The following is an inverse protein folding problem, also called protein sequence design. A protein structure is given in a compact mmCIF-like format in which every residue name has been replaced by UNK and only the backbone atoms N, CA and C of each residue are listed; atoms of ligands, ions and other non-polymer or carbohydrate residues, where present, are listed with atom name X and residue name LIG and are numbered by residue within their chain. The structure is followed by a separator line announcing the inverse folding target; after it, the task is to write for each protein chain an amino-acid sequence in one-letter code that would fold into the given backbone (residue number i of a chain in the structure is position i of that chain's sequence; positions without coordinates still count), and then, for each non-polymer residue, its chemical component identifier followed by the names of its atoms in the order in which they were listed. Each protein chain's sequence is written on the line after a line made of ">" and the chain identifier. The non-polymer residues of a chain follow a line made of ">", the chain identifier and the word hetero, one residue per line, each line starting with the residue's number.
data_IF_309848291880
#
_entry.id   IF_309848291880
#
_cell.length_a   1.000
_cell.length_b   1.000
_cell.length_c   1.000
_cell.angle_alpha   90.00
_cell.angle_beta   90.00
_cell.angle_gamma   90.00
#
_symmetry.space_group_name_H-M   'P 1'
#
loop_
_entity.id
_entity.type
_entity.pdbx_description
1 polymer ?
#
# COMPACT_ATOMS: atom_id res chain seq x y z
N UNK A 1 -35.04 -14.05 4.15
CA UNK A 1 -34.27 -14.94 4.40
C UNK A 1 -33.63 -15.06 3.18
N UNK A 2 -32.47 -15.01 3.16
CA UNK A 2 -31.52 -15.37 2.42
C UNK A 2 -31.45 -16.99 1.54
N UNK A 3 -31.58 -17.22 0.33
CA UNK A 3 -31.58 -18.74 0.03
C UNK A 3 -30.06 -19.23 0.57
N UNK A 4 -30.00 -20.60 0.93
CA UNK A 4 -28.90 -21.12 1.43
C UNK A 4 -27.86 -21.25 1.09
N UNK A 5 -28.21 -21.21 -0.58
CA UNK A 5 -26.78 -21.52 -1.55
C UNK A 5 -26.01 -19.93 -1.43
N UNK A 6 -26.95 -18.38 -2.04
CA UNK A 6 -26.73 -17.50 -1.40
C UNK A 6 -25.92 -16.95 -0.78
N UNK A 7 -26.53 -17.32 0.44
CA UNK A 7 -25.69 -17.46 2.08
C UNK A 7 -24.81 -17.95 1.56
N UNK A 8 -24.11 -19.11 1.26
CA UNK A 8 -23.11 -19.63 1.23
C UNK A 8 -22.20 -19.32 0.39
N UNK A 9 -22.64 -18.67 -0.59
CA UNK A 9 -21.73 -18.31 -1.92
C UNK A 9 -21.20 -16.57 -1.13
N UNK A 10 -22.20 -16.01 -0.70
CA UNK A 10 -21.06 -14.91 0.43
C UNK A 10 -20.55 -14.68 1.04
N UNK A 11 -20.63 -16.05 1.94
CA UNK A 11 -19.31 -16.39 3.02
C UNK A 11 -18.22 -16.82 2.26
N UNK A 12 -18.54 -17.51 1.01
CA UNK A 12 -17.29 -17.71 0.31
C UNK A 12 -16.31 -16.49 -0.53
N UNK A 13 -17.14 -15.94 -0.62
CA UNK A 13 -16.54 -14.06 -1.29
C UNK A 13 -15.85 -13.72 -0.29
N UNK A 14 -16.64 -13.66 0.49
CA UNK A 14 -16.19 -13.12 1.86
C UNK A 14 -14.51 -13.78 2.63
N UNK A 15 -14.51 -14.86 2.65
CA UNK A 15 -12.92 -15.64 2.91
C UNK A 15 -12.06 -15.04 1.79
N UNK A 16 -12.53 -14.94 0.82
CA UNK A 16 -11.64 -14.63 -0.45
C UNK A 16 -10.96 -13.51 -0.27
N UNK A 17 -12.07 -12.36 -0.29
CA UNK A 17 -11.63 -11.47 -0.11
C UNK A 17 -11.05 -11.07 1.15
N UNK A 18 -11.10 -11.52 2.42
CA UNK A 18 -10.25 -11.38 4.13
C UNK A 18 -8.65 -11.76 3.32
N UNK A 19 -8.71 -13.45 2.57
CA UNK A 19 -7.21 -13.57 2.25
C UNK A 19 -6.76 -13.15 1.63
N UNK A 20 -6.74 -11.93 0.24
CA UNK A 20 -6.24 -11.34 -0.53
C UNK A 20 -6.11 -9.47 0.28
N UNK A 21 -6.75 -9.44 1.07
CA UNK A 21 -6.31 -8.02 2.16
C UNK A 21 -5.18 -8.89 3.01
N UNK A 22 -5.49 -10.11 3.59
CA UNK A 22 -4.02 -11.16 4.51
C UNK A 22 -2.66 -10.73 3.58
N UNK A 23 -2.87 -11.41 2.37
CA UNK A 23 -1.73 -11.09 1.38
C UNK A 23 -1.28 -10.01 1.30
N UNK A 24 -1.94 -8.73 1.32
CA UNK A 24 -1.37 -7.41 0.63
C UNK A 24 -1.00 -6.85 1.87
N UNK A 25 -1.53 -7.18 3.44
CA UNK A 25 -0.89 -6.35 4.48
C UNK A 25 0.63 -6.84 4.41
N UNK A 26 0.66 -8.50 4.13
CA UNK A 26 2.17 -9.01 4.32
C UNK A 26 3.11 -8.72 3.33
N UNK A 27 2.77 -8.38 2.05
CA UNK A 27 3.36 -7.84 1.03
C UNK A 27 3.69 -5.94 1.41
N UNK A 28 2.66 -5.04 1.56
CA UNK A 28 3.18 -4.01 2.51
C UNK A 28 3.99 -3.63 3.54
N UNK A 29 3.86 -4.87 4.43
CA UNK A 29 4.66 -5.05 5.75
C UNK A 29 6.35 -5.30 5.59
N UNK A 30 6.52 -6.00 4.53
CA UNK A 30 7.75 -6.75 3.96
C UNK A 30 8.44 -5.35 2.91
N UNK A 31 7.14 -3.99 2.21
CA UNK A 31 8.09 -2.69 2.02
C UNK A 31 8.28 -2.24 3.30
N UNK A 32 7.83 -1.77 4.27
CA UNK A 32 8.02 -0.69 5.18
C UNK A 32 9.50 -1.35 5.71
N UNK A 33 9.92 -2.50 5.49
CA UNK A 33 11.09 -2.95 5.75
C UNK A 33 11.42 -3.20 7.88
N UNK A 34 10.56 -3.32 8.05
CA UNK A 34 9.78 -3.71 10.05
C UNK A 34 9.86 -5.01 10.11
N UNK A 35 10.40 -5.49 11.01
CA UNK A 35 9.86 -7.13 11.29
C UNK A 35 9.16 -6.92 12.62
N UNK A 36 7.52 -6.56 12.78
CA UNK A 36 7.06 -7.22 13.38
C UNK A 36 5.63 -6.75 13.95
N UNK A 37 4.99 -5.23 13.11
CA UNK A 37 3.69 -4.77 14.00
C UNK A 37 2.59 -5.04 13.24
N UNK A 38 1.79 -6.08 13.67
CA UNK A 38 0.78 -6.41 12.60
C UNK A 38 -0.38 -4.93 12.84
N UNK A 39 0.54 -3.29 12.62
CA UNK A 39 -0.49 -2.10 12.08
C UNK A 39 -1.37 -2.65 11.60
N UNK A 40 -2.74 -2.51 11.33
CA UNK A 40 -4.04 -2.07 10.19
C UNK A 40 -2.82 -2.04 8.65
N UNK A 41 -3.15 -2.63 7.84
CA UNK A 41 -2.99 -2.50 6.58
C UNK A 41 -2.79 -0.84 6.04
N UNK A 42 -3.69 -0.52 6.29
CA UNK A 42 -4.21 1.03 6.40
C UNK A 42 -2.81 1.74 7.38
N UNK A 43 -2.83 1.92 8.38
CA UNK A 43 -1.47 2.16 9.25
C UNK A 43 -0.39 2.20 8.30
N UNK A 44 0.07 0.87 7.75
CA UNK A 44 1.31 1.00 6.89
C UNK A 44 0.91 1.64 5.88
N UNK A 45 0.10 1.87 4.78
CA UNK A 45 0.12 2.79 3.71
C UNK A 45 0.20 4.08 4.33
N UNK A 46 -0.76 4.66 5.20
CA UNK A 46 -0.34 5.51 5.87
C UNK A 46 0.94 5.74 6.07
N UNK A 47 1.72 5.64 6.53
CA UNK A 47 2.95 5.70 7.11
C UNK A 47 4.11 5.64 5.75
N UNK A 48 3.58 5.13 4.91
CA UNK A 48 4.66 5.52 3.12
C UNK A 48 4.18 6.16 3.38
N UNK A 49 2.82 6.87 2.98
CA UNK A 49 2.47 8.08 2.38
C UNK A 49 3.01 9.45 2.91
N UNK A 50 3.42 9.12 4.30
CA UNK A 50 3.91 10.25 5.54
C UNK A 50 5.50 10.69 5.27
N UNK A 51 5.90 9.01 5.06
CA UNK A 51 7.12 9.12 4.58
C UNK A 51 7.81 9.02 3.74
N UNK A 52 7.06 9.36 2.82
CA UNK A 52 7.16 10.35 0.75
C UNK A 52 7.29 11.49 0.88
N UNK A 53 6.43 11.52 1.43
CA UNK A 53 5.84 13.41 1.59
C UNK A 53 6.89 14.21 2.47
N UNK A 54 7.75 13.48 3.76
CA UNK A 54 8.74 13.92 4.11
C UNK A 54 9.95 13.61 3.29
N UNK A 55 10.44 12.98 2.73
CA UNK A 55 11.23 12.95 1.59
C UNK A 55 11.20 13.53 0.47
N UNK A 56 10.04 13.87 0.33
CA UNK A 56 9.70 14.95 -0.77
C UNK A 56 9.98 16.40 -0.45
N UNK A 57 9.44 16.82 0.87
CA UNK A 57 9.87 17.90 1.50
C UNK A 57 11.51 18.17 1.85
N UNK A 58 12.39 17.22 2.11
CA UNK A 58 13.63 16.84 2.42
C UNK A 58 14.25 17.57 1.08
N UNK A 59 13.82 16.78 0.18
CA UNK A 59 14.27 17.26 -1.81
C UNK A 59 14.27 18.90 -1.90
N UNK A 60 12.97 19.10 -1.57
CA UNK A 60 13.00 20.79 -1.58
C UNK A 60 13.41 21.80 -1.12
N UNK A 61 13.65 21.23 0.12
CA UNK A 61 14.97 22.01 0.94
C UNK A 61 16.17 22.14 0.92
N UNK A 62 16.66 20.37 -0.20
CA UNK A 62 17.82 20.82 -0.25
C UNK A 62 18.05 21.23 -1.51
N UNK A 63 17.15 21.80 -2.27
CA UNK A 63 16.66 21.90 -3.79
C UNK A 63 17.16 23.85 -3.44
N UNK A 64 16.14 24.01 -2.42
CA UNK A 64 15.93 25.57 -2.12
C UNK A 64 17.73 25.90 -1.25
N UNK A 65 18.58 25.37 -0.98
CA UNK A 65 19.79 25.54 0.08
C UNK A 65 20.32 25.31 -1.49
N UNK A 66 20.48 24.73 -2.62
CA UNK A 66 21.61 24.64 -3.77
C UNK A 66 21.37 25.93 -4.45
N UNK A 67 20.19 26.80 -4.52
CA UNK A 67 19.42 27.89 -5.64
C UNK A 67 20.34 29.17 -4.61
N UNK A 68 20.04 28.92 -3.54
CA UNK A 68 21.03 29.99 -2.34
C UNK A 68 22.28 30.10 -2.42
N UNK A 69 22.69 28.86 -2.64
CA UNK A 69 24.50 29.06 -2.81
C UNK A 69 25.02 29.50 -3.88
N UNK A 70 23.94 28.86 -5.23
CA UNK A 70 24.49 29.55 -6.64
C UNK A 70 23.83 30.85 -6.93
N UNK A 71 22.88 31.61 -5.82
CA UNK A 71 22.83 32.69 -5.67
C UNK A 71 23.91 33.81 -5.39
N UNK A 72 24.61 33.33 -4.80
CA UNK A 72 26.12 33.80 -3.82
C UNK A 72 27.09 34.28 -5.31
N UNK A 73 26.77 33.27 -6.26
CA UNK A 73 28.06 33.67 -7.36
C UNK A 73 27.36 34.70 -8.42
N UNK A 74 26.44 35.02 -8.10
CA UNK A 74 25.65 35.85 -9.35
C UNK A 74 26.94 37.39 -9.41
N UNK A 75 27.56 37.59 -8.48
CA UNK A 75 28.67 38.54 -8.52
C UNK A 75 29.81 38.30 -9.32
N UNK A 76 29.90 37.24 -9.71
CA UNK A 76 30.93 36.92 -10.48
C UNK A 76 30.95 37.48 -11.80
N UNK A 77 31.84 37.99 -12.40
CA UNK A 77 32.14 38.52 -13.50
C UNK A 77 32.67 37.44 -14.71
N UNK A 78 32.59 36.16 -14.00
CA UNK A 78 33.09 35.59 -15.41
C UNK A 78 31.76 34.63 -16.31
N UNK A 79 31.96 34.80 -17.75
CA UNK A 79 30.91 34.21 -18.11
C UNK A 79 30.70 32.64 -18.26
N UNK A 80 32.07 32.07 -17.76
CA UNK A 80 31.38 30.64 -17.84
C UNK A 80 30.88 30.20 -16.63
N UNK A 81 31.47 30.70 -15.58
CA UNK A 81 30.53 30.63 -14.19
C UNK A 81 29.12 31.25 -14.27
N UNK A 82 28.52 32.03 -14.90
CA UNK A 82 27.41 32.54 -15.04
C UNK A 82 26.70 31.44 -15.60
N UNK A 83 26.88 30.90 -16.91
CA UNK A 83 26.48 30.34 -17.67
C UNK A 83 25.80 28.96 -17.01
N UNK A 84 26.56 28.30 -16.27
CA UNK A 84 26.79 27.15 -15.25
C UNK A 84 25.99 27.54 -14.47
N UNK A 85 26.02 28.81 -13.51
CA UNK A 85 24.67 29.09 -12.49
C UNK A 85 23.50 28.50 -13.02
N UNK A 86 23.34 29.54 -14.14
CA UNK A 86 21.70 29.36 -15.12
C UNK A 86 21.54 28.33 -15.33
N UNK A 87 22.27 27.14 -15.92
CA UNK A 87 22.12 25.51 -16.02
C UNK A 87 21.47 25.23 -14.58
N UNK A 88 22.45 25.32 -13.52
CA UNK A 88 22.00 24.62 -12.39
C UNK A 88 20.64 25.31 -11.41
N UNK A 89 20.02 26.64 -11.33
CA UNK A 89 18.84 27.62 -11.15
C UNK A 89 17.97 26.51 -12.28
N UNK A 90 18.18 26.67 -13.43
CA UNK A 90 16.79 25.57 -14.84
C UNK A 90 16.79 24.44 -14.15
N UNK A 91 17.99 23.63 -13.95
CA UNK A 91 18.14 22.01 -13.21
C UNK A 91 16.73 22.27 -11.91
N UNK A 92 17.15 23.04 -10.79
CA UNK A 92 16.54 23.32 -9.59
C UNK A 92 14.94 23.44 -10.00
N UNK A 93 14.64 24.33 -11.02
CA UNK A 93 13.72 24.29 -11.10
C UNK A 93 12.57 23.42 -11.84
N UNK A 94 13.35 22.88 -12.62
CA UNK A 94 12.75 21.47 -12.93
C UNK A 94 12.26 20.50 -11.95
N UNK A 95 13.31 20.32 -10.85
CA UNK A 95 12.92 20.03 -9.52
C UNK A 95 11.84 20.14 -8.83
N UNK A 96 11.62 21.27 -8.73
CA UNK A 96 10.55 21.95 -8.24
C UNK A 96 9.29 21.66 -8.74
N UNK A 97 9.15 21.37 -10.02
CA UNK A 97 7.98 21.40 -11.30
C UNK A 97 7.46 19.68 -10.97
N UNK A 98 8.61 18.95 -10.98
CA UNK A 98 8.31 17.60 -10.85
C UNK A 98 7.70 17.37 -9.03
N UNK A 99 8.46 17.80 -8.25
CA UNK A 99 8.26 17.39 -6.63
C UNK A 99 6.50 18.08 -6.68
N UNK A 100 6.26 19.17 -7.75
CA UNK A 100 4.41 19.50 -7.16
C UNK A 100 3.99 18.95 -8.14
N UNK A 101 3.86 18.05 -8.99
CA UNK A 101 3.16 16.93 -9.25
C UNK A 101 3.63 15.67 -9.07
N UNK A 102 4.36 15.21 -7.72
CA UNK A 102 4.58 14.38 -6.92
C UNK A 102 3.60 14.51 -5.86
N UNK A 103 3.64 15.71 -4.88
CA UNK A 103 2.48 15.78 -3.46
C UNK A 103 0.72 15.84 -4.65
N UNK A 104 0.18 15.76 -5.86
CA UNK A 104 -0.89 15.37 -6.66
C UNK A 104 -1.08 13.88 -6.61
N UNK A 105 0.28 13.42 -6.73
CA UNK A 105 0.37 11.87 -6.67
C UNK A 105 0.11 11.38 -5.20
N UNK A 106 0.60 11.81 -4.47
CA UNK A 106 0.66 11.89 -2.67
C UNK A 106 -0.62 11.69 -2.44
N UNK A 107 -1.47 12.60 -2.36
CA UNK A 107 -2.86 13.20 -2.68
C UNK A 107 -3.43 11.96 -3.05
N UNK A 108 -3.15 11.39 -4.62
CA UNK A 108 -4.28 10.27 -4.79
C UNK A 108 -3.98 9.25 -4.55
N UNK A 109 -2.83 8.72 -3.91
CA UNK A 109 -2.47 7.62 -3.07
C UNK A 109 -3.68 7.64 -1.61
N UNK A 110 -3.62 8.97 -0.50
CA UNK A 110 -4.01 9.09 0.20
C UNK A 110 -5.88 8.82 0.06
N UNK A 111 -5.88 9.02 -1.13
CA UNK A 111 -8.01 8.63 -1.56
C UNK A 111 -8.13 7.20 -1.82
N UNK A 112 -6.79 6.87 -2.52
CA UNK A 112 -6.80 4.98 -2.93
C UNK A 112 -6.51 4.44 -1.09
N UNK A 113 -6.01 4.79 0.08
CA UNK A 113 -6.01 4.43 1.01
C UNK A 113 -6.81 4.65 2.07
N UNK A 114 -7.77 5.82 1.49
CA UNK A 114 -8.82 5.62 2.60
C UNK A 114 -10.06 5.17 2.09
N UNK A 115 -9.74 4.93 0.71
CA UNK A 115 -11.18 3.33 0.23
C UNK A 115 -10.72 1.83 0.43
N UNK A 116 -9.79 1.83 0.40
CA UNK A 116 -8.99 0.73 1.14
C UNK A 116 -9.40 0.57 2.40
N UNK A 117 -9.47 1.08 3.23
CA UNK A 117 -9.55 1.50 4.67
C UNK A 117 -11.22 1.11 5.28
N UNK A 118 -11.64 2.00 4.07
CA UNK A 118 -13.18 1.54 4.44
C UNK A 118 -13.53 0.22 3.70
N UNK A 119 -13.25 -0.79 2.86
CA UNK A 119 -13.39 -1.63 2.15
C UNK A 119 -12.77 -2.96 3.88
N UNK A 120 -11.98 -2.66 3.98
CA UNK A 120 -11.19 -3.16 5.56
C UNK A 120 -12.67 -3.16 6.35
N UNK A 121 -13.06 -2.16 6.86
CA UNK A 121 -13.78 -1.97 7.92
C UNK A 121 -15.18 -2.83 7.89
N UNK A 122 -15.60 -3.02 6.29
CA UNK A 122 -16.66 -3.42 6.16
C UNK A 122 -16.81 -4.64 6.02
N UNK A 123 -15.39 -5.44 5.52
CA UNK A 123 -15.46 -7.12 5.43
C UNK A 123 -14.89 -7.45 6.86
N UNK A 124 -14.59 -6.73 7.59
CA UNK A 124 -14.30 -6.91 9.32
C UNK A 124 -15.22 -6.41 10.15
N UNK A 125 -16.17 -5.94 9.65
CA UNK A 125 -17.89 -5.87 10.28
C UNK A 125 -18.46 -7.23 9.80
N UNK A 126 -18.37 -7.86 8.12
CA UNK A 126 -19.33 -8.88 8.42
C UNK A 126 -18.71 -9.94 8.82
N UNK A 127 -17.38 -10.19 9.31
CA UNK A 127 -16.83 -11.02 9.51
C UNK A 127 -17.18 -11.44 11.52
N UNK A 128 -17.65 -9.98 11.85
CA UNK A 128 -18.30 -10.02 13.03
C UNK A 128 -19.87 -10.55 12.93
N UNK A 129 -20.23 -10.11 12.11
CA UNK A 129 -22.07 -10.34 11.77
C UNK A 129 -21.81 -12.17 11.61
N UNK A 130 -20.75 -12.75 11.38
CA UNK A 130 -21.36 -14.60 10.42
C UNK A 130 -20.48 -14.83 11.43
N UNK A 131 -19.66 -14.37 12.51
CA UNK A 131 -18.75 -14.79 13.46
C UNK A 131 -17.39 -15.81 13.22
N UNK A 132 -16.42 -15.70 13.73
CA UNK A 132 -15.10 -16.05 13.17
C UNK A 132 -15.02 -16.89 13.22
N UNK A 133 -15.58 -18.30 13.69
CA UNK A 133 -15.34 -19.69 13.90
C UNK A 133 -15.80 -20.46 12.78
N UNK A 134 -16.87 -19.68 12.43
CA UNK A 134 -18.15 -20.17 11.17
C UNK A 134 -16.80 -19.89 9.87
N UNK A 135 -16.62 -18.43 9.66
CA UNK A 135 -16.00 -18.43 8.47
C UNK A 135 -14.36 -18.83 8.86
N UNK A 136 -13.59 -19.38 9.56
CA UNK A 136 -12.68 -20.34 9.55
C UNK A 136 -12.45 -21.80 9.36
N UNK A 137 -13.61 -22.40 9.59
CA UNK A 137 -14.15 -23.76 9.24
C UNK A 137 -14.33 -23.32 7.58
N UNK A 138 -14.94 -22.55 7.39
CA UNK A 138 -15.26 -22.59 5.57
C UNK A 138 -13.70 -22.21 5.17
N UNK A 139 -13.22 -21.53 5.35
CA UNK A 139 -12.08 -21.26 4.91
C UNK A 139 -10.73 -22.89 4.87
N UNK A 140 -11.35 -23.09 5.98
CA UNK A 140 -10.23 -24.41 5.77
C UNK A 140 -11.03 -25.65 5.24
N UNK A 141 -11.90 -25.84 4.68
CA UNK A 141 -12.92 -26.29 3.64
C UNK A 141 -12.37 -25.87 1.86
N UNK A 142 -12.56 -24.81 1.92
CA UNK A 142 -11.90 -24.19 0.70
C UNK A 142 -10.48 -24.36 0.31
N UNK A 143 -9.77 -24.70 1.41
CA UNK A 143 -8.11 -24.69 1.57
C UNK A 143 -7.57 -26.32 1.45
N UNK A 144 -8.72 -27.07 1.39
CA UNK A 144 -8.53 -28.39 2.04
C UNK A 144 -8.12 -29.12 0.23
N UNK A 145 -7.38 -30.30 0.10
CA UNK A 145 -7.13 -30.50 -1.39
C UNK A 145 -8.32 -31.45 -1.62
N UNK A 146 -9.02 -30.80 -2.77
CA UNK A 146 -10.29 -31.69 -3.05
C UNK A 146 -9.50 -33.01 -3.86
N UNK A 147 -9.88 -34.34 -3.29
CA UNK A 147 -9.44 -35.48 -3.91
C UNK A 147 -9.07 -35.04 -6.05
N UNK A 148 -7.89 -35.96 -5.94
CA UNK A 148 -6.89 -35.77 -7.38
C UNK A 148 -7.94 -35.45 -8.69
N UNK A 149 -8.42 -34.16 -8.59
CA UNK A 149 -9.06 -33.86 -9.92
C UNK A 149 -8.40 -33.34 -11.12
N UNK A 150 -8.67 -34.85 -11.23
CA UNK A 150 -7.48 -35.06 -12.58
C UNK A 150 -7.50 -33.95 -14.30
N UNK A 151 -8.86 -32.83 -13.82
CA UNK A 151 -9.49 -32.48 -14.52
C UNK A 151 -9.46 -30.51 -14.30
N UNK A 152 -8.52 -29.78 -14.20
CA UNK A 152 -8.06 -28.08 -13.96
C UNK A 152 -6.93 -27.58 -14.08
N UNK A 153 -6.53 -26.89 -15.00
CA UNK A 153 -5.42 -26.35 -15.30
C UNK A 153 -4.86 -25.71 -14.32
N UNK A 154 -3.60 -25.01 -14.43
CA UNK A 154 -3.02 -24.19 -13.59
C UNK A 154 -3.93 -23.72 -12.58
N UNK A 155 -3.59 -24.22 -11.28
CA UNK A 155 -3.87 -23.72 -9.71
C UNK A 155 -3.14 -22.56 -9.95
N UNK A 156 -3.76 -21.32 -9.72
CA UNK A 156 -2.89 -19.59 -8.89
C UNK A 156 -2.66 -20.18 -7.63
N UNK A 157 -1.40 -21.11 -7.72
CA UNK A 157 -0.44 -20.79 -6.49
C UNK A 157 -0.30 -19.45 -5.79
N UNK A 158 -0.80 -19.49 -4.90
CA UNK A 158 -0.36 -17.92 -3.67
C UNK A 158 -2.00 -17.43 -3.24
N UNK A 159 -3.17 -17.91 -3.18
CA UNK A 159 -4.12 -17.41 -1.96
C UNK A 159 -4.29 -18.28 -1.44
N UNK A 160 -3.40 -19.71 -0.47
CA UNK A 160 -3.70 -20.31 0.84
C UNK A 160 -3.25 -19.41 1.62
N UNK A 161 -4.86 -19.05 2.15
CA UNK A 161 -4.60 -18.26 4.15
C UNK A 161 -4.20 -19.73 4.81
N UNK A 162 -2.69 -19.32 5.57
CA UNK A 162 -2.97 -20.89 6.44
C UNK A 162 -3.58 -20.61 7.65
N UNK A 163 -4.34 -21.68 8.55
CA UNK A 163 -4.77 -21.80 9.84
C UNK A 163 -3.88 -20.52 10.43
N UNK A 164 -2.38 -20.72 10.70
CA UNK A 164 -1.35 -19.76 11.20
C UNK A 164 -1.88 -18.22 10.76
N UNK A 165 -2.03 -17.74 9.63
CA UNK A 165 -2.89 -16.66 9.44
C UNK A 165 -3.68 -16.25 9.66
N UNK A 166 -4.49 -17.04 10.05
CA UNK A 166 -6.18 -17.17 10.44
C UNK A 166 -5.90 -16.58 12.17
N UNK A 167 -5.02 -17.41 12.99
CA UNK A 167 -4.96 -17.31 14.44
C UNK A 167 -4.18 -16.16 14.76
N UNK A 168 -3.40 -15.67 13.52
CA UNK A 168 -2.34 -14.33 14.04
C UNK A 168 -3.07 -13.26 13.74
N UNK A 169 -4.37 -13.04 13.22
CA UNK A 169 -5.31 -12.04 12.92
C UNK A 169 -6.44 -11.46 13.88
N UNK A 170 -6.36 -12.75 14.84
CA UNK A 170 -7.34 -12.75 15.32
C UNK A 170 -7.23 -13.01 17.04
N UNK A 171 -6.04 -13.71 17.40
CA UNK A 171 -5.69 -13.81 18.94
C UNK A 171 -5.78 -12.83 19.56
#
# INVERSE_FOLDING_TARGET
>A
MIAPEEERMLKTLLVEMFGNISSMRRELAALQGDKGSFASMTDTLDAIVENTEAAGNTILESMESISASVGKLQGVKDPATAAVCDEIVDSTNKVFEACAFQDLTGQRITRVVKSLKFMEDHINRLVRIWGKEELARMAAELTAPSAPSLLNGPQRTGVAISQDDIDKLFG
#
